data_IF_984489053756
#
_entry.id   IF_984489053756
#
_cell.length_a   1.000
_cell.length_b   1.000
_cell.length_c   1.000
_cell.angle_alpha   90.00
_cell.angle_beta   90.00
_cell.angle_gamma   90.00
#
_symmetry.space_group_name_H-M   'P 1'
#
loop_
_entity.id
_entity.type
_entity.pdbx_description
1 polymer ?
#
# COMPACT_ATOMS: atom_id res chain seq x y z
N UNK A 1 45.57 -21.79 -72.63
CA UNK A 1 44.15 -21.00 -72.64
C UNK A 1 43.26 -21.81 -71.72
N UNK A 2 43.34 -23.10 -71.79
CA UNK A 2 42.47 -23.87 -70.71
C UNK A 2 42.54 -23.74 -69.49
N UNK A 3 44.01 -23.49 -68.63
CA UNK A 3 44.66 -23.67 -67.15
C UNK A 3 43.69 -22.61 -66.80
N UNK A 4 43.89 -21.33 -67.43
CA UNK A 4 42.96 -20.13 -67.04
C UNK A 4 41.40 -20.60 -66.75
N UNK A 5 40.69 -21.47 -67.03
CA UNK A 5 39.55 -21.47 -67.32
C UNK A 5 39.27 -22.54 -65.95
N UNK A 6 39.87 -23.69 -66.10
CA UNK A 6 39.68 -24.58 -65.52
C UNK A 6 39.74 -24.02 -63.47
N UNK A 7 40.87 -22.87 -63.74
CA UNK A 7 41.09 -22.09 -62.13
C UNK A 7 40.12 -21.41 -61.58
N UNK A 8 39.46 -20.26 -62.72
CA UNK A 8 38.10 -20.09 -62.36
C UNK A 8 37.02 -20.55 -61.81
N UNK A 9 36.73 -21.95 -62.32
CA UNK A 9 35.85 -22.78 -62.51
C UNK A 9 35.96 -23.21 -60.75
N UNK A 10 37.23 -23.89 -60.45
CA UNK A 10 37.04 -23.99 -59.68
C UNK A 10 37.15 -23.24 -58.17
N UNK A 11 37.16 -21.96 -58.15
CA UNK A 11 37.01 -21.20 -57.27
C UNK A 11 35.69 -20.71 -57.29
N UNK A 12 34.83 -20.59 -58.20
CA UNK A 12 33.57 -20.44 -58.43
C UNK A 12 32.93 -21.63 -57.79
N UNK A 13 33.22 -22.67 -58.01
CA UNK A 13 33.22 -23.79 -57.05
C UNK A 13 32.84 -23.83 -55.78
N UNK A 14 34.19 -23.88 -55.26
CA UNK A 14 34.17 -23.66 -54.22
C UNK A 14 33.50 -21.96 -53.20
N UNK A 15 33.40 -20.94 -53.78
CA UNK A 15 32.56 -20.09 -53.52
C UNK A 15 30.45 -20.80 -53.09
N UNK A 16 30.31 -21.32 -54.17
CA UNK A 16 29.24 -22.34 -53.96
C UNK A 16 29.23 -22.75 -52.77
N UNK A 17 30.03 -23.85 -52.60
CA UNK A 17 29.94 -24.62 -51.46
C UNK A 17 29.75 -23.95 -50.53
N UNK A 18 30.60 -22.58 -50.10
CA UNK A 18 30.53 -22.02 -49.25
C UNK A 18 29.51 -21.04 -49.03
N UNK A 19 28.93 -20.79 -49.65
CA UNK A 19 27.54 -20.22 -49.76
C UNK A 19 26.43 -21.45 -49.12
N UNK A 20 26.34 -22.74 -49.84
CA UNK A 20 25.38 -23.49 -49.54
C UNK A 20 25.74 -24.08 -47.72
N UNK A 21 26.73 -23.92 -47.46
CA UNK A 21 27.70 -23.93 -46.11
C UNK A 21 27.02 -23.26 -44.97
N UNK A 22 26.88 -21.97 -45.76
CA UNK A 22 26.37 -20.95 -45.16
C UNK A 22 24.70 -20.95 -44.86
N UNK A 23 24.36 -21.24 -46.01
CA UNK A 23 22.93 -21.27 -46.03
C UNK A 23 22.43 -22.70 -44.98
N UNK A 24 23.03 -23.76 -44.96
CA UNK A 24 22.74 -24.58 -44.02
C UNK A 24 22.90 -24.63 -42.50
N UNK A 25 23.76 -24.20 -42.26
CA UNK A 25 24.26 -22.97 -40.74
C UNK A 25 23.48 -21.87 -40.28
N UNK A 26 22.57 -21.35 -41.71
CA UNK A 26 21.86 -20.34 -41.41
C UNK A 26 20.25 -21.03 -41.16
N UNK A 27 19.95 -22.18 -41.55
CA UNK A 27 19.50 -23.44 -40.97
C UNK A 27 19.15 -23.54 -39.95
N UNK A 28 20.05 -23.74 -39.46
CA UNK A 28 20.03 -24.86 -38.08
C UNK A 28 19.59 -23.73 -36.91
N UNK A 29 20.47 -22.67 -37.09
CA UNK A 29 20.67 -21.49 -36.21
C UNK A 29 19.00 -21.06 -36.32
N UNK A 30 18.26 -21.07 -37.01
CA UNK A 30 16.80 -21.12 -37.15
C UNK A 30 15.92 -22.13 -36.57
N UNK A 31 16.36 -23.37 -36.50
CA UNK A 31 16.18 -24.49 -36.14
C UNK A 31 15.74 -24.41 -34.38
N UNK A 32 17.29 -23.92 -34.02
CA UNK A 32 17.20 -24.07 -32.63
C UNK A 32 17.30 -22.32 -31.84
N UNK A 33 16.58 -21.35 -32.56
CA UNK A 33 16.11 -20.53 -32.23
C UNK A 33 14.42 -21.36 -31.97
N UNK A 34 13.92 -21.53 -32.59
CA UNK A 34 12.69 -22.43 -32.46
C UNK A 34 12.29 -23.79 -31.52
N UNK A 35 13.46 -23.79 -31.24
CA UNK A 35 13.62 -24.85 -30.16
C UNK A 35 13.31 -23.87 -28.59
N UNK A 36 14.43 -23.01 -28.95
CA UNK A 36 14.58 -22.09 -27.63
C UNK A 36 12.77 -21.54 -27.37
N UNK A 37 12.44 -21.06 -28.55
CA UNK A 37 10.63 -20.74 -28.25
C UNK A 37 9.85 -21.66 -27.69
N UNK A 38 9.84 -22.68 -28.23
CA UNK A 38 9.42 -23.76 -27.67
C UNK A 38 9.64 -24.09 -26.32
N UNK A 39 10.57 -23.92 -26.27
CA UNK A 39 11.09 -24.40 -24.78
C UNK A 39 10.65 -23.06 -23.41
N UNK A 40 10.90 -21.54 -23.60
CA UNK A 40 10.36 -20.61 -23.22
C UNK A 40 9.02 -20.85 -23.13
N UNK A 41 8.06 -20.95 -24.27
CA UNK A 41 6.86 -21.11 -24.27
C UNK A 41 6.14 -22.18 -23.03
N UNK A 42 6.88 -23.46 -23.14
CA UNK A 42 6.55 -24.59 -22.39
C UNK A 42 7.02 -24.40 -20.65
N UNK A 43 8.00 -23.45 -20.80
CA UNK A 43 8.32 -23.24 -19.41
C UNK A 43 7.45 -21.94 -18.53
N UNK A 44 6.80 -21.54 -19.20
CA UNK A 44 5.70 -19.75 -18.97
C UNK A 44 4.73 -21.18 -18.76
N UNK A 45 3.96 -21.88 -19.56
CA UNK A 45 3.25 -22.59 -19.46
C UNK A 45 2.93 -23.25 -17.79
N UNK A 46 4.10 -23.93 -17.81
CA UNK A 46 4.54 -24.79 -16.32
C UNK A 46 4.46 -23.40 -15.34
N UNK A 47 5.29 -22.09 -15.23
CA UNK A 47 5.34 -21.52 -14.62
C UNK A 47 3.64 -20.68 -13.84
N UNK A 48 2.98 -21.05 -15.00
CA UNK A 48 1.72 -20.28 -14.83
C UNK A 48 0.94 -21.57 -13.99
N UNK A 49 0.47 -22.24 -14.35
CA UNK A 49 0.28 -23.93 -13.76
C UNK A 49 0.85 -24.05 -12.25
N UNK A 50 1.94 -23.76 -11.91
CA UNK A 50 2.54 -23.93 -10.58
C UNK A 50 2.27 -22.60 -9.75
N UNK A 51 2.16 -21.50 -10.43
CA UNK A 51 1.38 -20.49 -9.84
C UNK A 51 -0.07 -20.91 -9.74
N UNK A 52 -0.30 -21.23 -9.93
CA UNK A 52 -2.22 -21.38 -9.97
C UNK A 52 -2.25 -22.55 -9.08
N UNK A 53 -1.75 -23.92 -8.88
CA UNK A 53 -1.32 -24.57 -7.82
C UNK A 53 -0.95 -24.32 -6.51
N UNK A 54 -0.10 -23.42 -6.31
CA UNK A 54 0.42 -22.08 -5.18
C UNK A 54 -1.02 -21.65 -4.30
N UNK A 55 -1.44 -21.19 -5.49
CA UNK A 55 -2.81 -19.84 -5.31
C UNK A 55 -3.78 -20.65 -4.53
N UNK A 56 -4.00 -22.18 -5.32
CA UNK A 56 -4.95 -23.32 -4.95
C UNK A 56 -4.54 -23.72 -3.28
N UNK A 57 -3.46 -23.72 -3.29
CA UNK A 57 -2.95 -24.29 -1.75
C UNK A 57 -3.35 -23.41 -0.59
N UNK A 58 -2.59 -22.31 -1.16
CA UNK A 58 -2.89 -20.99 -0.35
C UNK A 58 -4.61 -20.77 0.32
N UNK A 59 -5.28 -21.02 -0.93
CA UNK A 59 -6.52 -20.97 -0.46
C UNK A 59 -7.10 -22.03 0.56
N UNK A 60 -6.58 -23.01 0.22
CA UNK A 60 -6.85 -24.38 1.42
C UNK A 60 -6.39 -23.68 2.74
N UNK A 61 -5.51 -23.62 2.62
CA UNK A 61 -4.54 -23.43 4.07
C UNK A 61 -5.14 -22.19 4.65
N UNK A 62 -5.50 -21.27 3.76
CA UNK A 62 -6.47 -19.91 4.78
C UNK A 62 -7.80 -19.97 4.92
N UNK A 63 -8.43 -21.05 3.92
CA UNK A 63 -9.36 -21.64 4.21
C UNK A 63 -10.15 -22.37 5.75
N UNK A 64 -8.89 -23.26 5.87
CA UNK A 64 -8.69 -24.01 7.22
C UNK A 64 -8.07 -22.98 8.00
N UNK A 65 -7.16 -22.09 8.04
CA UNK A 65 -6.70 -21.05 9.16
C UNK A 65 -8.39 -20.57 9.29
N UNK A 66 -9.06 -20.22 8.28
CA UNK A 66 -10.53 -19.03 8.79
C UNK A 66 -11.44 -19.79 9.57
N UNK A 67 -11.69 -21.37 9.40
CA UNK A 67 -12.24 -22.36 10.03
C UNK A 67 -11.63 -22.14 11.65
N UNK A 68 -10.57 -22.74 11.56
CA UNK A 68 -9.97 -22.89 12.71
C UNK A 68 -10.32 -21.19 13.61
N UNK A 69 -9.98 -20.19 12.94
CA UNK A 69 -10.66 -19.07 13.80
C UNK A 69 -12.04 -18.97 13.94
N UNK A 70 -12.70 -19.39 13.41
CA UNK A 70 -14.10 -19.33 13.83
C UNK A 70 -14.83 -20.57 14.47
N UNK A 71 -14.12 -21.51 14.60
CA UNK A 71 -14.18 -22.68 15.79
C UNK A 71 -13.55 -22.17 17.09
N UNK A 72 -12.30 -21.71 16.96
CA UNK A 72 -11.97 -20.65 18.63
C UNK A 72 -12.83 -19.71 19.15
N UNK A 73 -13.76 -19.20 17.89
CA UNK A 73 -14.74 -17.57 18.77
C UNK A 73 -16.17 -18.51 18.98
N UNK A 74 -16.34 -19.28 18.08
CA UNK A 74 -17.55 -20.53 18.71
C UNK A 74 -17.51 -21.05 20.14
N UNK A 75 -15.97 -22.19 20.78
CA UNK A 75 -15.87 -22.00 21.80
C UNK A 75 -15.60 -21.48 22.70
N UNK A 76 -15.14 -20.31 22.20
CA UNK A 76 -14.99 -18.95 23.30
C UNK A 76 -16.80 -18.94 23.46
N UNK A 77 -17.46 -18.80 22.45
CA UNK A 77 -18.94 -18.70 22.96
C UNK A 77 -19.40 -19.34 23.47
N UNK A 78 -19.12 -20.64 23.72
CA UNK A 78 -19.93 -21.83 24.25
C UNK A 78 -19.74 -21.67 25.72
N UNK A 79 -17.98 -21.34 25.78
CA UNK A 79 -17.53 -21.38 27.59
C UNK A 79 -18.47 -20.09 27.79
N UNK A 80 -18.49 -18.45 27.40
CA UNK A 80 -18.56 -17.44 27.56
C UNK A 80 -20.56 -18.03 27.87
N UNK A 81 -20.88 -19.07 26.76
CA UNK A 81 -22.48 -19.07 27.32
C UNK A 81 -23.10 -19.99 28.11
N UNK A 82 -22.19 -20.52 29.15
CA UNK A 82 -21.88 -21.66 30.22
C UNK A 82 -22.09 -20.48 31.51
N UNK A 83 -21.16 -19.68 30.71
CA UNK A 83 -21.23 -18.44 31.78
C UNK A 83 -22.09 -17.41 31.92
N UNK A 84 -22.89 -17.63 31.20
CA UNK A 84 -23.55 -16.08 30.77
C UNK A 84 -25.39 -16.56 31.61
N UNK A 85 -25.48 -17.65 31.68
CA UNK A 85 -27.28 -17.98 32.11
C UNK A 85 -26.86 -17.53 33.75
N UNK A 86 -26.08 -17.30 34.43
CA UNK A 86 -25.67 -16.62 36.04
C UNK A 86 -25.52 -14.92 35.83
N UNK A 87 -25.36 -14.50 35.22
CA UNK A 87 -24.66 -13.10 34.65
C UNK A 87 -25.09 -11.91 33.88
N UNK A 88 -26.73 -12.14 34.05
CA UNK A 88 -27.21 -10.88 34.12
C UNK A 88 -28.08 -10.39 35.18
N UNK A 89 -27.38 -9.20 35.11
CA UNK A 89 -27.17 -7.89 36.00
C UNK A 89 -25.91 -7.08 36.93
N UNK A 90 -24.71 -6.81 35.88
CA UNK A 90 -23.57 -6.29 35.98
C UNK A 90 -24.35 -4.65 36.05
N UNK A 91 -24.43 -3.83 37.23
CA UNK A 91 -24.61 -2.89 37.64
C UNK A 91 -23.89 -1.69 37.13
N UNK A 92 -23.90 -0.59 36.45
CA UNK A 92 -23.54 0.23 35.88
C UNK A 92 -22.08 0.77 36.99
N UNK A 93 -21.85 0.29 38.16
CA UNK A 93 -20.68 0.58 38.88
C UNK A 93 -19.16 -0.44 38.66
N UNK A 94 -19.73 -1.83 37.96
CA UNK A 94 -19.36 -2.33 37.39
C UNK A 94 -18.29 -1.95 36.28
N UNK A 95 -19.12 -1.43 35.63
CA UNK A 95 -18.59 -1.18 33.93
C UNK A 95 -17.99 -0.06 34.33
N UNK A 96 -17.99 1.35 35.24
CA UNK A 96 -17.32 2.00 35.23
C UNK A 96 -15.80 1.90 36.14
N UNK A 97 -15.98 0.63 36.93
CA UNK A 97 -14.58 0.21 37.51
C UNK A 97 -13.73 -0.17 36.28
N UNK A 98 -14.39 -1.08 35.28
CA UNK A 98 -13.26 -1.70 34.21
C UNK A 98 -12.97 -0.52 33.22
N UNK A 99 -13.33 0.49 33.12
CA UNK A 99 -12.93 1.43 32.58
C UNK A 99 -12.30 2.26 33.00
N UNK A 100 -12.48 2.43 34.01
CA UNK A 100 -11.53 3.25 35.32
C UNK A 100 -10.40 2.43 34.88
N UNK A 101 -10.32 1.02 35.41
CA UNK A 101 -9.01 0.09 35.26
C UNK A 101 -8.37 0.17 33.73
N UNK A 102 -8.96 0.39 32.21
CA UNK A 102 -8.35 0.38 31.09
C UNK A 102 -7.47 1.94 31.10
N UNK A 103 -8.31 3.17 31.69
CA UNK A 103 -7.57 4.30 31.76
C UNK A 103 -6.55 4.31 32.53
N UNK A 104 -6.70 3.63 33.70
CA UNK A 104 -5.22 3.91 34.54
C UNK A 104 -3.92 2.80 33.65
N UNK A 105 -4.73 2.07 33.52
CA UNK A 105 -3.33 1.25 32.48
C UNK A 105 -3.05 2.09 31.12
N UNK A 106 -3.71 2.48 30.48
CA UNK A 106 -3.58 3.41 29.48
C UNK A 106 -2.70 4.57 29.73
N UNK A 107 -2.55 5.56 31.58
CA UNK A 107 -1.80 6.13 31.60
C UNK A 107 -0.94 5.44 32.39
N UNK A 108 -0.99 4.71 32.71
CA UNK A 108 0.69 3.88 33.34
C UNK A 108 1.30 3.87 31.71
N UNK A 109 1.07 2.95 30.89
CA UNK A 109 1.59 3.22 29.52
C UNK A 109 2.64 4.19 29.47
N UNK A 110 1.49 5.73 28.82
CA UNK A 110 1.68 6.60 28.65
C UNK A 110 3.14 7.09 29.50
N UNK A 111 3.22 6.98 30.64
CA UNK A 111 4.12 7.14 31.45
C UNK A 111 5.54 6.85 31.87
N UNK A 112 5.04 5.29 31.32
CA UNK A 112 6.54 4.71 31.15
C UNK A 112 7.24 4.66 29.68
N UNK A 113 6.51 5.51 28.64
CA UNK A 113 6.86 5.88 27.47
C UNK A 113 7.55 6.96 27.57
N UNK A 114 7.17 8.18 28.68
CA UNK A 114 7.43 9.62 28.55
C UNK A 114 8.60 9.35 29.84
N UNK A 115 8.73 7.89 30.15
CA UNK A 115 10.01 8.30 31.64
C UNK A 115 11.38 7.74 30.22
N UNK A 116 10.98 6.48 29.23
CA UNK A 116 11.45 6.26 28.75
C UNK A 116 12.37 7.11 27.76
N UNK A 117 11.44 8.17 27.26
CA UNK A 117 11.93 9.43 26.29
C UNK A 117 12.33 10.40 27.46
N UNK A 118 12.53 10.78 28.53
CA UNK A 118 13.26 11.52 29.15
C UNK A 118 14.69 10.93 29.53
N UNK A 119 14.42 10.01 29.78
CA UNK A 119 16.02 9.37 29.91
C UNK A 119 16.46 8.79 28.36
N UNK A 120 16.78 8.97 27.61
CA UNK A 120 17.14 8.62 26.41
C UNK A 120 17.34 10.09 26.48
N UNK A 121 16.89 11.49 26.42
CA UNK A 121 17.28 12.95 26.00
C UNK A 121 18.51 12.89 27.17
N UNK A 122 18.56 12.59 28.24
CA UNK A 122 19.61 12.79 29.76
C UNK A 122 20.55 11.74 28.98
N UNK A 123 20.55 10.51 28.67
CA UNK A 123 21.73 9.75 28.25
C UNK A 123 22.18 10.67 26.93
N UNK A 124 21.62 11.55 26.01
CA UNK A 124 22.10 11.65 25.08
C UNK A 124 22.62 13.15 25.43
N UNK A 125 22.48 13.77 26.35
CA UNK A 125 22.96 14.93 27.49
C UNK A 125 24.48 14.84 27.86
N UNK A 126 24.22 13.50 28.75
CA UNK A 126 25.82 12.76 29.50
C UNK A 126 26.75 12.49 27.89
N UNK A 127 26.19 11.74 27.43
CA UNK A 127 26.99 11.22 26.16
C UNK A 127 27.68 12.60 25.45
N UNK A 128 26.87 13.64 25.49
CA UNK A 128 27.16 14.96 24.78
C UNK A 128 28.62 15.59 25.74
N UNK A 129 28.13 15.25 27.11
CA UNK A 129 29.25 16.35 27.86
C UNK A 129 30.51 15.92 28.27
N UNK A 130 30.43 14.16 27.90
CA UNK A 130 31.23 13.20 28.13
C UNK A 130 31.95 13.18 26.43
N UNK A 131 31.66 13.70 25.77
CA UNK A 131 32.24 14.13 24.21
C UNK A 131 32.82 15.17 24.19
N UNK A 132 32.90 16.36 24.89
CA UNK A 132 32.88 17.78 24.95
C UNK A 132 34.47 17.74 26.28
N UNK A 133 34.39 17.04 27.15
CA UNK A 133 34.97 16.51 28.09
C UNK A 133 36.30 16.11 27.22
N UNK A 134 36.14 14.89 26.47
CA UNK A 134 37.13 14.28 25.56
C UNK A 134 37.65 15.56 24.19
N UNK A 135 37.15 16.14 24.28
CA UNK A 135 37.69 17.48 23.21
C UNK A 135 38.60 18.36 23.79
N UNK A 136 38.57 18.63 25.54
CA UNK A 136 38.85 19.85 26.10
C UNK A 136 40.49 19.27 26.83
N UNK A 137 40.79 18.29 26.37
CA UNK A 137 42.27 17.49 26.48
C UNK A 137 43.49 17.54 24.97
N UNK A 138 42.74 17.72 24.09
CA UNK A 138 43.78 17.91 23.02
C UNK A 138 43.85 19.15 22.58
N UNK A 139 43.49 20.26 23.17
CA UNK A 139 43.69 22.08 22.53
C UNK A 139 44.78 22.24 23.79
N UNK A 140 45.79 21.09 23.84
CA UNK A 140 47.13 22.20 23.75
C UNK A 140 48.46 22.06 22.85
N UNK A 141 48.89 22.79 21.92
CA UNK A 141 50.04 22.92 20.94
C UNK A 141 49.45 22.89 19.50
N UNK A 142 49.88 24.59 19.24
CA UNK A 142 50.40 24.46 17.81
C UNK A 142 49.41 25.58 17.29
N UNK A 143 49.81 27.19 17.77
CA UNK A 143 49.40 28.08 16.58
C UNK A 143 50.62 28.52 15.64
N UNK A 144 49.63 28.89 14.18
CA UNK A 144 50.60 29.31 13.23
C UNK A 144 49.76 29.64 11.93
N UNK A 145 50.08 30.75 11.43
CA UNK A 145 49.38 31.77 10.57
C UNK A 145 48.83 30.92 9.12
N UNK A 146 47.84 31.18 8.30
CA UNK A 146 47.71 32.40 7.49
C UNK A 146 46.85 31.91 6.40
N UNK A 147 45.86 32.76 6.00
CA UNK A 147 45.21 33.50 4.58
C UNK A 147 43.99 32.15 3.95
N UNK A 148 43.19 32.84 3.53
CA UNK A 148 42.30 32.01 2.38
C UNK A 148 41.23 32.22 2.14
N UNK A 149 40.89 33.57 1.88
CA UNK A 149 39.31 33.91 1.99
C UNK A 149 39.20 33.55 0.54
N UNK A 150 37.49 32.87 -0.04
CA UNK A 150 36.88 33.00 -0.69
C UNK A 150 35.34 32.49 -0.86
N UNK A 151 34.38 32.94 -0.61
CA UNK A 151 32.83 32.36 -1.35
C UNK A 151 32.02 31.00 -0.15
N UNK A 152 31.54 32.20 0.37
CA UNK A 152 29.48 31.49 0.70
C UNK A 152 29.15 31.53 -0.53
N UNK A 153 28.98 30.18 -1.08
CA UNK A 153 27.17 30.18 -1.27
C UNK A 153 26.69 28.72 -0.82
N UNK A 154 25.49 29.90 -0.21
CA UNK A 154 24.53 28.96 0.63
C UNK A 154 23.65 27.64 0.49
N UNK A 155 24.02 26.29 0.34
CA UNK A 155 22.56 25.46 -0.13
C UNK A 155 22.55 24.56 1.06
N UNK A 156 21.68 24.88 1.70
CA UNK A 156 21.38 24.06 3.34
C UNK A 156 20.70 22.37 2.70
N UNK A 157 21.29 21.61 2.26
CA UNK A 157 20.23 20.31 2.18
C UNK A 157 21.10 19.43 3.52
N UNK A 158 20.19 19.52 4.49
CA UNK A 158 20.13 18.59 5.22
C UNK A 158 20.45 16.82 4.75
N UNK A 159 21.37 16.62 4.73
CA UNK A 159 21.86 15.08 4.37
C UNK A 159 22.17 14.41 6.00
N UNK A 160 21.29 13.27 5.87
CA UNK A 160 21.36 12.37 7.22
C UNK A 160 22.75 12.22 7.32
N UNK A 161 23.71 12.37 8.04
CA UNK A 161 25.17 11.93 8.84
C UNK A 161 25.34 10.79 8.48
N UNK A 162 25.68 10.21 6.87
CA UNK A 162 27.22 9.25 6.98
C UNK A 162 28.06 9.88 6.81
N UNK A 163 29.00 9.90 7.99
CA UNK A 163 29.88 10.28 7.98
C UNK A 163 31.36 9.32 7.42
N UNK A 164 31.31 10.01 5.66
CA UNK A 164 32.52 9.18 5.05
C UNK A 164 34.35 9.66 5.84
N UNK A 165 34.24 8.60 6.75
CA UNK A 165 35.83 8.85 7.58
C UNK A 165 36.48 8.81 6.62
N UNK A 166 36.76 9.59 5.64
CA UNK A 166 38.27 9.34 4.64
C UNK A 166 39.42 9.62 6.21
N UNK A 167 39.53 7.79 6.28
CA UNK A 167 40.48 8.05 7.94
C UNK A 167 41.79 8.13 7.06
N UNK A 168 41.98 8.96 7.57
CA UNK A 168 43.82 9.25 7.29
C UNK A 168 44.68 8.21 7.65
N UNK A 169 45.41 8.07 6.32
CA UNK A 169 46.33 6.83 6.41
C UNK A 169 47.17 6.64 7.58
N UNK A 170 47.05 6.13 8.26
CA UNK A 170 48.05 5.43 9.18
C UNK A 170 48.16 3.73 9.29
N UNK A 171 49.65 3.48 9.07
CA UNK A 171 50.27 2.50 9.25
C UNK A 171 49.56 0.74 9.05
N UNK A 172 49.58 0.34 8.10
CA UNK A 172 50.21 -1.26 7.98
C UNK A 172 48.85 -2.00 8.38
N UNK A 173 48.06 -2.29 8.00
CA UNK A 173 47.60 -3.43 8.08
C UNK A 173 46.54 -3.17 6.62
N UNK A 174 46.33 -4.16 5.39
CA UNK A 174 45.11 -4.07 4.55
C UNK A 174 44.57 -5.24 5.40
N UNK A 175 43.45 -4.65 5.46
CA UNK A 175 41.92 -4.85 6.32
C UNK A 175 41.44 -6.39 6.05
N UNK A 176 42.08 -7.31 6.68
CA UNK A 176 41.87 -8.97 6.10
C UNK A 176 40.47 -9.11 5.62
N UNK A 177 40.54 -9.69 4.50
CA UNK A 177 39.73 -10.18 3.35
C UNK A 177 38.52 -10.45 3.77
N UNK A 178 38.59 -11.08 5.28
CA UNK A 178 37.45 -11.36 6.06
C UNK A 178 36.36 -10.22 6.17
N UNK A 179 37.48 -9.70 6.82
CA UNK A 179 36.46 -7.86 7.69
C UNK A 179 36.16 -7.31 5.88
N UNK A 180 36.45 -6.96 5.11
CA UNK A 180 36.19 -6.77 3.93
C UNK A 180 35.00 -6.88 3.46
N UNK A 181 35.05 -8.38 3.44
CA UNK A 181 33.66 -9.31 3.01
C UNK A 181 32.78 -9.25 3.85
N UNK A 182 32.85 -9.19 5.15
CA UNK A 182 31.70 -8.74 6.31
C UNK A 182 31.07 -7.57 6.11
N UNK A 183 31.94 -6.33 5.89
CA UNK A 183 31.30 -5.27 5.49
C UNK A 183 30.55 -5.19 4.37
N UNK A 184 30.99 -5.47 3.85
CA UNK A 184 30.18 -5.54 2.00
C UNK A 184 28.83 -6.28 2.68
N UNK A 185 29.30 -7.23 3.28
CA UNK A 185 27.81 -8.46 3.36
C UNK A 185 26.64 -7.43 4.07
N UNK A 186 27.41 -6.79 5.33
CA UNK A 186 25.95 -5.83 5.93
C UNK A 186 26.02 -4.26 4.84
N UNK A 187 26.91 -4.18 4.39
CA UNK A 187 26.18 -2.87 3.44
C UNK A 187 25.29 -3.61 2.29
N UNK A 188 25.05 -4.85 1.78
CA UNK A 188 24.44 -5.91 0.84
C UNK A 188 23.05 -5.41 1.59
N UNK A 189 22.88 -6.17 2.75
CA UNK A 189 21.96 -7.07 3.50
C UNK A 189 20.76 -5.20 3.81
N UNK A 190 21.97 -4.14 4.18
CA UNK A 190 21.10 -2.98 4.47
C UNK A 190 20.52 -2.31 3.50
N UNK A 191 20.75 -2.45 2.22
CA UNK A 191 21.24 -2.23 1.12
C UNK A 191 19.67 -2.87 0.20
N UNK A 192 19.50 -4.42 0.16
CA UNK A 192 18.45 -5.11 0.30
C UNK A 192 16.97 -5.26 0.60
N UNK A 193 17.64 -4.17 2.21
CA UNK A 193 16.26 -3.98 2.88
C UNK A 193 16.02 -2.67 3.04
N UNK A 194 16.44 -2.03 2.53
CA UNK A 194 15.89 -0.22 1.91
C UNK A 194 15.25 -0.34 0.40
N UNK A 195 16.06 -1.66 -0.48
CA UNK A 195 15.79 -1.65 -1.77
C UNK A 195 14.36 -2.38 -1.46
N UNK A 196 14.16 -3.60 -0.70
CA UNK A 196 12.78 -3.83 -0.75
C UNK A 196 11.74 -3.30 -0.08
N UNK A 197 11.88 -2.70 0.99
CA UNK A 197 11.37 -1.63 1.60
C UNK A 197 10.66 -0.24 0.78
N UNK A 198 11.20 -0.03 0.09
CA UNK A 198 10.89 0.83 -1.53
C UNK A 198 10.32 0.20 -2.32
N UNK A 199 10.24 -1.02 -2.82
CA UNK A 199 10.10 -1.61 -3.57
C UNK A 199 8.39 -1.89 -3.39
N UNK A 200 7.78 -2.19 -2.32
CA UNK A 200 6.86 -2.89 -1.17
C UNK A 200 5.65 -1.16 -1.43
N UNK A 201 6.69 -0.23 -0.75
CA UNK A 201 6.13 0.94 -1.00
C UNK A 201 5.57 1.96 -2.01
N UNK A 202 6.67 1.78 -3.08
CA UNK A 202 6.59 1.93 -4.73
C UNK A 202 4.97 0.84 -5.21
N UNK A 203 4.94 -0.33 -4.70
CA UNK A 203 4.00 -1.25 -5.01
C UNK A 203 2.82 -0.79 -4.63
N UNK A 204 2.49 -0.40 -3.52
CA UNK A 204 1.66 -0.03 -3.03
C UNK A 204 0.91 1.12 -3.23
N UNK A 205 1.54 2.14 -3.47
CA UNK A 205 1.34 3.40 -3.82
C UNK A 205 0.59 3.21 -5.59
N UNK A 206 1.54 2.06 -6.69
CA UNK A 206 0.93 2.17 -7.65
C UNK A 206 -0.71 1.30 -7.32
N UNK A 207 -0.54 0.78 -6.66
CA UNK A 207 -2.03 -0.19 -6.27
C UNK A 207 -3.01 1.06 -6.15
N UNK A 208 -2.89 1.91 -5.24
CA UNK A 208 -3.85 2.85 -4.91
C UNK A 208 -3.89 4.18 -6.48
N UNK A 209 -2.77 4.00 -7.02
CA UNK A 209 -2.65 4.72 -8.03
C UNK A 209 -3.81 4.40 -9.08
N UNK A 210 -3.42 2.86 -9.16
CA UNK A 210 -4.72 2.54 -10.52
C UNK A 210 -6.31 2.83 -9.93
N UNK A 211 -6.37 2.42 -8.57
CA UNK A 211 -8.16 2.36 -8.64
C UNK A 211 -8.22 3.80 -8.28
N UNK A 212 -7.45 4.96 -8.23
CA UNK A 212 -7.63 6.08 -7.99
C UNK A 212 -7.95 6.71 -9.88
N UNK A 213 -6.98 6.48 -10.79
CA UNK A 213 -7.25 6.68 -11.99
C UNK A 213 -8.31 5.87 -12.37
N UNK A 214 -8.46 4.74 -12.08
CA UNK A 214 -10.25 4.59 -12.81
C UNK A 214 -11.12 4.73 -11.91
N UNK A 215 -11.10 5.14 -11.48
CA UNK A 215 -11.84 6.23 -10.19
C UNK A 215 -12.05 7.78 -11.24
N UNK A 216 -11.07 8.13 -11.45
CA UNK A 216 -10.94 9.58 -12.11
C UNK A 216 -11.19 9.23 -13.99
N UNK A 217 -11.39 8.31 -13.97
CA UNK A 217 -11.68 8.20 -15.69
C UNK A 217 -13.23 8.30 -15.82
N UNK A 218 -13.58 7.30 -14.24
CA UNK A 218 -15.43 7.17 -14.49
C UNK A 218 -16.45 8.41 -14.16
N UNK A 219 -15.54 9.09 -13.18
CA UNK A 219 -15.52 10.15 -12.17
C UNK A 219 -16.90 11.19 -12.77
N UNK A 220 -16.56 11.50 -13.91
CA UNK A 220 -16.92 12.62 -14.91
C UNK A 220 -18.51 12.28 -15.51
N UNK A 221 -18.43 10.75 -15.88
CA UNK A 221 -19.43 10.59 -16.23
C UNK A 221 -21.04 10.30 -15.19
N UNK A 222 -19.60 9.86 -14.14
CA UNK A 222 -20.57 9.20 -13.19
C UNK A 222 -21.71 11.13 -12.67
N UNK A 223 -20.08 11.72 -12.28
CA UNK A 223 -21.06 13.32 -11.59
C UNK A 223 -21.99 14.19 -12.66
N UNK A 224 -22.15 13.52 -13.88
CA UNK A 224 -22.93 14.37 -14.90
C UNK A 224 -24.24 13.34 -14.55
N UNK A 225 -24.23 12.20 -14.36
CA UNK A 225 -25.33 11.26 -13.72
C UNK A 225 -25.94 11.78 -12.71
N UNK A 226 -25.47 11.77 -11.49
CA UNK A 226 -25.77 12.35 -10.18
C UNK A 226 -26.19 14.00 -10.15
N UNK A 227 -25.32 14.67 -11.19
CA UNK A 227 -25.44 16.29 -11.18
C UNK A 227 -27.43 16.40 -12.14
N UNK A 228 -27.35 15.61 -12.85
CA UNK A 228 -28.61 15.39 -13.73
C UNK A 228 -29.49 14.94 -13.46
N UNK A 229 -29.40 13.92 -12.35
CA UNK A 229 -30.39 13.03 -11.14
C UNK A 229 -30.39 14.05 -10.52
N UNK A 230 -29.60 15.42 -9.20
CA UNK A 230 -30.13 15.96 -8.51
C UNK A 230 -30.72 17.03 -9.00
N UNK A 231 -30.79 17.58 -10.30
CA UNK A 231 -31.12 18.49 -10.78
C UNK A 231 -32.55 19.19 -10.63
N UNK A 232 -32.58 20.78 -9.90
CA UNK A 232 -34.36 20.90 -9.33
C UNK A 232 -34.83 20.44 -8.01
N UNK A 233 -33.96 19.69 -7.47
CA UNK A 233 -34.52 18.80 -6.39
C UNK A 233 -33.11 18.93 -5.44
N UNK A 234 -32.08 19.54 -5.45
CA UNK A 234 -30.82 19.90 -4.41
C UNK A 234 -31.57 20.41 -3.33
N UNK A 235 -31.21 19.98 -2.02
CA UNK A 235 -31.21 20.61 -1.00
C UNK A 235 -33.07 20.16 -0.93
N UNK A 236 -34.03 20.10 -1.66
CA UNK A 236 -35.18 18.83 -1.29
C UNK A 236 -35.32 17.70 -0.76
N UNK A 237 -35.38 17.28 0.19
CA UNK A 237 -35.33 16.14 0.83
C UNK A 237 -36.55 14.72 0.09
N UNK A 238 -37.22 15.25 0.38
CA UNK A 238 -38.47 14.75 0.04
C UNK A 238 -38.44 14.48 -1.34
N UNK A 239 -37.95 15.26 -2.46
CA UNK A 239 -37.79 14.89 -3.75
C UNK A 239 -36.62 13.75 -4.18
N UNK A 240 -35.68 14.09 -3.38
CA UNK A 240 -34.34 13.38 -3.56
C UNK A 240 -34.44 11.42 -2.63
N UNK A 241 -35.34 11.48 -1.69
CA UNK A 241 -35.66 10.24 -1.31
C UNK A 241 -36.66 9.39 -2.09
N UNK A 242 -37.53 10.05 -2.91
CA UNK A 242 -38.71 9.45 -3.66
C UNK A 242 -38.18 9.14 -5.07
N UNK A 243 -36.97 9.51 -5.16
CA UNK A 243 -36.30 9.40 -6.49
C UNK A 243 -34.87 8.74 -6.73
N UNK A 244 -34.53 8.32 -5.43
CA UNK A 244 -33.07 7.31 -4.94
C UNK A 244 -33.07 6.47 -5.81
N UNK A 245 -34.11 5.44 -6.39
CA UNK A 245 -34.31 3.97 -7.06
C UNK A 245 -33.42 4.64 -8.45
N UNK A 246 -33.55 5.61 -9.40
CA UNK A 246 -32.86 6.08 -10.45
C UNK A 246 -31.52 6.06 -10.57
N UNK A 247 -30.96 6.58 -8.92
CA UNK A 247 -29.44 7.21 -9.32
C UNK A 247 -28.64 5.31 -8.43
N UNK A 248 -29.49 4.89 -7.39
CA UNK A 248 -28.85 3.41 -6.51
C UNK A 248 -28.64 2.22 -7.50
N UNK A 249 -29.52 2.43 -8.37
CA UNK A 249 -29.84 0.90 -9.39
C UNK A 249 -30.34 -0.07 -8.53
N UNK A 250 -30.72 -1.13 -9.41
CA UNK A 250 -31.83 -2.33 -8.65
C UNK A 250 -30.83 -3.29 -7.76
N UNK A 251 -29.68 -3.33 -7.85
CA UNK A 251 -28.75 -3.47 -6.94
C UNK A 251 -28.46 -3.72 -5.44
N UNK A 252 -28.74 -1.85 -5.46
CA UNK A 252 -28.63 -1.51 -4.22
C UNK A 252 -30.07 -1.72 -3.34
N UNK A 253 -31.03 -2.19 -3.35
CA UNK A 253 -31.94 -3.33 -2.96
C UNK A 253 -32.72 -2.23 -2.35
N UNK A 254 -32.64 -0.88 -2.85
CA UNK A 254 -33.51 0.55 -2.20
C UNK A 254 -35.09 0.43 -2.90
N UNK A 255 -35.89 0.36 -1.75
CA UNK A 255 -37.07 0.33 -2.43
C UNK A 255 -37.49 1.52 -2.85
N UNK A 256 -38.36 1.87 -4.07
CA UNK A 256 -38.99 3.43 -4.63
C UNK A 256 -40.00 3.65 -3.71
N UNK A 257 -39.84 5.08 -2.85
CA UNK A 257 -41.05 5.51 -1.81
C UNK A 257 -41.65 6.67 -2.81
N UNK A 258 -42.75 6.37 -2.89
CA UNK A 258 -43.90 7.70 -3.38
C UNK A 258 -44.00 8.97 -2.51
N UNK A 259 -44.14 9.69 -3.31
CA UNK A 259 -44.65 11.05 -2.08
C UNK A 259 -45.53 11.05 -1.33
N UNK A 260 -46.27 10.13 -1.59
CA UNK A 260 -47.30 10.18 -0.37
C UNK A 260 -47.02 9.58 0.62
N UNK A 261 -46.00 8.91 0.45
CA UNK A 261 -45.72 8.08 1.89
C UNK A 261 -44.52 9.07 3.04
N UNK A 262 -44.22 10.56 1.97
CA UNK A 262 -43.20 10.92 3.09
C UNK A 262 -43.34 12.23 2.87
N UNK A 263 -44.94 12.26 3.54
CA UNK A 263 -45.48 13.05 3.62
C UNK A 263 -45.11 14.07 4.63
N UNK A 264 -45.30 13.21 5.78
CA UNK A 264 -45.13 13.44 7.54
C UNK A 264 -43.55 13.58 7.65
N UNK A 265 -43.52 14.19 8.69
CA UNK A 265 -41.76 14.83 8.92
C UNK A 265 -41.25 13.39 9.81
N UNK A 266 -42.06 12.64 10.49
CA UNK A 266 -41.60 11.24 10.89
C UNK A 266 -41.47 9.84 10.04
N UNK A 267 -42.11 10.22 8.50
CA UNK A 267 -41.55 9.43 7.48
C UNK A 267 -40.56 10.03 6.56
N UNK A 268 -40.35 11.15 6.20
CA UNK A 268 -39.30 11.69 5.57
C UNK A 268 -37.81 11.60 6.67
N UNK A 269 -37.67 11.67 8.07
CA UNK A 269 -36.87 11.07 8.84
C UNK A 269 -36.53 9.49 9.00
N UNK A 270 -37.74 8.65 8.71
CA UNK A 270 -37.45 7.33 8.64
C UNK A 270 -36.79 6.99 7.28
N UNK A 271 -37.17 7.35 6.30
CA UNK A 271 -36.54 7.42 5.28
C UNK A 271 -35.35 7.81 4.60
N UNK A 272 -34.82 8.84 5.33
CA UNK A 272 -33.73 9.34 5.18
C UNK A 272 -32.66 8.03 5.98
N UNK A 273 -33.04 7.58 7.60
CA UNK A 273 -32.34 7.07 8.25
C UNK A 273 -32.02 5.67 7.26
N UNK A 274 -32.93 5.52 6.29
CA UNK A 274 -32.75 4.47 5.35
C UNK A 274 -31.64 4.28 4.58
N UNK A 275 -32.10 5.38 4.04
CA UNK A 275 -31.39 5.87 2.74
C UNK A 275 -30.00 5.83 3.07
N UNK A 276 -29.59 6.21 4.36
CA UNK A 276 -28.03 6.53 4.85
C UNK A 276 -27.07 5.17 4.70
N UNK A 277 -28.16 4.00 5.32
CA UNK A 277 -27.97 2.64 5.59
C UNK A 277 -27.08 2.22 4.05
N UNK A 278 -27.50 2.80 3.22
CA UNK A 278 -27.99 1.98 1.64
C UNK A 278 -26.74 2.89 1.53
N UNK A 279 -26.38 3.83 1.26
CA UNK A 279 -25.04 4.71 0.68
C UNK A 279 -24.15 4.94 1.72
N UNK A 280 -24.08 4.25 2.83
CA UNK A 280 -22.84 4.99 3.24
C UNK A 280 -21.99 3.90 3.01
N UNK A 281 -20.35 4.62 3.12
CA UNK A 281 -19.60 4.19 2.58
C UNK A 281 -18.99 2.75 3.01
N UNK A 282 -19.09 2.09 4.56
CA UNK A 282 -18.63 1.36 5.57
C UNK A 282 -19.69 0.32 4.80
N UNK A 283 -20.86 0.28 4.55
CA UNK A 283 -21.75 -0.53 4.52
C UNK A 283 -21.45 -1.25 2.56
N UNK A 284 -21.33 -0.29 1.72
CA UNK A 284 -21.13 -0.42 0.52
C UNK A 284 -19.70 -1.24 0.58
N UNK A 285 -18.93 -1.07 1.52
CA UNK A 285 -17.34 -2.01 1.44
C UNK A 285 -17.50 -3.20 2.07
N UNK A 286 -18.61 -3.36 2.71
CA UNK A 286 -19.15 -5.05 3.30
C UNK A 286 -20.03 -5.69 2.27
N UNK A 287 -20.80 -5.03 1.47
CA UNK A 287 -21.04 -5.48 0.69
C UNK A 287 -20.73 -5.67 -1.03
N UNK A 288 -19.24 -5.42 -1.04
CA UNK A 288 -18.11 -5.57 -2.45
C UNK A 288 -18.71 -4.76 -3.72
N UNK A 289 -19.60 -3.37 -3.55
CA UNK A 289 -19.81 -2.45 -4.37
C UNK A 289 -18.99 -2.38 -5.08
N UNK A 290 -19.02 -2.18 -6.34
CA UNK A 290 -18.21 -1.57 -7.46
C UNK A 290 -17.86 -0.17 -7.30
N UNK A 291 -16.72 -0.08 -7.85
CA UNK A 291 -15.94 1.14 -7.91
C UNK A 291 -16.79 2.70 -8.36
N UNK A 292 -17.76 2.33 -9.18
CA UNK A 292 -18.46 3.30 -9.43
C UNK A 292 -19.64 3.46 -8.59
N UNK A 293 -20.66 2.50 -7.98
CA UNK A 293 -21.52 2.15 -6.91
C UNK A 293 -20.89 3.19 -5.43
N UNK A 294 -19.72 3.13 -5.20
CA UNK A 294 -18.89 3.78 -4.08
C UNK A 294 -19.22 5.10 -4.27
N UNK A 295 -18.48 5.60 -5.18
CA UNK A 295 -18.52 6.82 -5.79
C UNK A 295 -19.70 7.14 -5.73
N UNK A 296 -20.82 7.07 -6.93
CA UNK A 296 -22.29 7.19 -6.75
C UNK A 296 -22.99 7.90 -5.53
N UNK A 297 -22.52 6.95 -4.56
CA UNK A 297 -23.09 6.74 -3.21
C UNK A 297 -22.65 7.69 -2.30
N UNK A 298 -21.22 8.04 -2.31
CA UNK A 298 -20.59 9.01 -1.58
C UNK A 298 -21.40 10.40 -2.44
N UNK A 299 -21.06 10.41 -3.57
CA UNK A 299 -21.85 12.17 -4.02
C UNK A 299 -23.11 11.68 -3.24
N UNK A 300 -23.86 11.17 -3.65
CA UNK A 300 -25.63 11.06 -3.08
C UNK A 300 -25.86 11.33 -1.53
N UNK A 301 -24.97 10.66 -0.53
CA UNK A 301 -24.67 10.53 0.72
C UNK A 301 -24.38 11.97 0.99
N UNK A 302 -23.85 12.85 0.67
CA UNK A 302 -23.23 14.28 0.75
C UNK A 302 -24.84 15.43 0.35
N UNK A 303 -25.22 14.31 -0.93
CA UNK A 303 -26.89 15.67 -1.08
C UNK A 303 -27.61 15.21 -0.26
N UNK A 304 -27.87 14.15 0.30
CA UNK A 304 -28.63 14.03 1.05
C UNK A 304 -28.62 14.57 2.93
N UNK A 305 -27.53 14.51 2.99
CA UNK A 305 -26.87 15.28 4.08
C UNK A 305 -26.99 16.54 4.65
N UNK A 306 -26.59 16.88 3.01
CA UNK A 306 -27.06 18.90 3.02
C UNK A 306 -28.85 19.40 2.91
N UNK A 307 -29.44 18.00 1.97
CA UNK A 307 -30.65 18.06 2.26
C UNK A 307 -31.65 18.08 3.56
N UNK A 308 -30.95 17.15 4.61
CA UNK A 308 -31.34 16.56 5.84
C UNK A 308 -31.31 17.34 6.42
N UNK A 309 -30.04 18.45 6.29
CA UNK A 309 -29.46 19.98 7.32
C UNK A 309 -30.51 20.97 7.35
N UNK A 310 -31.06 20.98 5.70
CA UNK A 310 -32.26 22.02 5.44
C UNK A 310 -33.35 21.72 6.17
N UNK A 311 -33.79 20.39 5.84
CA UNK A 311 -35.15 19.77 6.25
C UNK A 311 -35.10 20.35 7.77
N UNK A 312 -34.10 20.22 8.56
CA UNK A 312 -34.15 19.91 10.12
C UNK A 312 -34.35 21.48 10.51
N UNK A 313 -33.62 22.59 9.81
CA UNK A 313 -33.42 24.12 10.16
C UNK A 313 -35.23 24.34 9.22
N UNK A 314 -35.96 24.17 8.77
CA UNK A 314 -37.30 24.28 8.42
C UNK A 314 -38.52 23.45 9.32
N UNK A 315 -38.15 22.63 9.55
CA UNK A 315 -38.75 21.56 10.82
C UNK A 315 -38.76 22.28 12.45
N UNK A 316 -37.55 23.65 12.51
CA UNK A 316 -37.34 24.16 13.69
C UNK A 316 -37.94 25.47 14.29
#
# INVERSE_FOLDING_TARGET
MEDKEANGNLHKEEQEKEHLKKLNEAKEKKREREKEKLAVERAIREARERAFADAKERATLERAAAEARQKNISDGRERLGKTTSQANEKTPAEKAAMEAKLKAERAAVERATAEARARAIERALSERAASDARNKSVAGFGASRDNGIKHNFHSKSFSYGVRDSTDVSDGANGDSAQRCKARFERHQRIGERVAKALAEKNMRDCLVQKEQEERNRVAESLDADVKRWSSGKTGNLRALLSTLQYILGPDSGWQPIPLTDIVTSTAVKKAYRKATLFVHPDKLQQRGASIQQKYICEKVFDLLKEAWNRFNMEER
#
